data_IF_811846539115
#
_entry.id   IF_811846539115
#
_cell.length_a   1.000
_cell.length_b   1.000
_cell.length_c   1.000
_cell.angle_alpha   90.00
_cell.angle_beta   90.00
_cell.angle_gamma   90.00
#
_symmetry.space_group_name_H-M   'P 1'
#
loop_
_entity.id
_entity.type
_entity.pdbx_description
1 polymer ?
#
# COMPACT_ATOMS: atom_id res chain seq x y z
N UNK A 1 -32.19 48.09 13.30
CA UNK A 1 -31.64 47.16 14.58
C UNK A 1 -31.80 46.20 13.52
N UNK A 2 -30.83 44.87 13.16
CA UNK A 2 -31.16 44.62 12.36
C UNK A 2 -31.57 43.17 12.75
N UNK A 3 -32.26 42.47 11.42
CA UNK A 3 -32.97 41.11 11.52
C UNK A 3 -32.86 40.54 10.37
N UNK A 4 -31.57 39.95 9.67
CA UNK A 4 -31.60 39.39 8.62
C UNK A 4 -31.46 37.83 8.86
N UNK A 5 -32.53 37.32 9.53
CA UNK A 5 -32.23 35.57 9.35
C UNK A 5 -33.16 35.27 8.05
N UNK A 6 -32.37 35.15 6.73
CA UNK A 6 -33.41 34.69 5.64
C UNK A 6 -31.87 34.27 4.51
N UNK A 7 -31.83 32.78 5.29
CA UNK A 7 -30.88 32.06 4.26
C UNK A 7 -31.79 31.35 3.30
N UNK A 8 -31.73 32.18 2.43
CA UNK A 8 -32.39 32.39 1.35
C UNK A 8 -31.84 30.49 0.72
N UNK A 9 -33.33 29.89 1.02
CA UNK A 9 -33.35 28.57 0.85
C UNK A 9 -33.73 29.01 -1.50
N UNK A 10 -31.87 28.68 -2.07
CA UNK A 10 -32.45 28.75 -3.49
C UNK A 10 -33.33 27.64 -3.96
N UNK A 11 -34.32 27.79 -4.71
CA UNK A 11 -35.33 26.88 -5.08
C UNK A 11 -34.31 27.23 -6.77
N UNK A 12 -33.71 26.30 -7.08
CA UNK A 12 -33.86 24.71 -8.25
C UNK A 12 -32.44 24.52 -8.21
N UNK A 13 -32.52 23.19 -8.69
CA UNK A 13 -31.17 21.67 -8.31
C UNK A 13 -30.28 22.20 -8.71
N UNK A 14 -29.69 23.30 -8.92
CA UNK A 14 -28.39 23.33 -9.78
C UNK A 14 -26.99 23.84 -9.02
N UNK A 15 -26.27 23.24 -8.79
CA UNK A 15 -25.27 23.65 -7.97
C UNK A 15 -24.51 25.12 -8.15
N UNK A 16 -23.99 25.82 -7.33
CA UNK A 16 -23.05 26.70 -7.37
C UNK A 16 -21.93 26.82 -8.13
N UNK A 17 -21.41 27.75 -8.77
CA UNK A 17 -20.51 27.77 -9.41
C UNK A 17 -19.32 27.00 -9.43
N UNK A 18 -18.80 27.12 -7.85
CA UNK A 18 -18.32 26.47 -6.74
C UNK A 18 -18.09 25.09 -6.49
N UNK A 19 -19.52 24.72 -6.48
CA UNK A 19 -19.25 23.13 -6.48
C UNK A 19 -19.22 22.90 -7.83
N UNK A 20 -19.66 23.29 -8.83
CA UNK A 20 -19.55 22.73 -10.46
C UNK A 20 -17.68 22.74 -10.73
N UNK A 21 -17.23 23.95 -10.05
CA UNK A 21 -15.65 23.87 -10.61
C UNK A 21 -14.90 22.78 -9.48
N UNK A 22 -15.13 22.59 -8.04
CA UNK A 22 -14.87 21.40 -7.51
C UNK A 22 -14.86 20.33 -7.86
N UNK A 23 -16.34 19.82 -8.44
CA UNK A 23 -16.65 18.39 -9.38
C UNK A 23 -15.24 18.51 -10.68
N UNK A 24 -15.95 19.37 -10.96
CA UNK A 24 -14.80 19.29 -12.58
C UNK A 24 -12.98 19.34 -12.50
N UNK A 25 -12.72 19.63 -11.15
CA UNK A 25 -11.39 19.34 -11.07
C UNK A 25 -11.34 17.56 -9.97
N UNK A 26 -12.24 17.63 -9.42
CA UNK A 26 -12.19 15.96 -9.22
C UNK A 26 -12.29 15.19 -10.08
N UNK A 27 -13.34 15.98 -11.27
CA UNK A 27 -13.20 14.82 -12.61
C UNK A 27 -11.86 14.80 -13.52
N UNK A 28 -11.23 15.65 -13.35
CA UNK A 28 -9.70 15.89 -14.27
C UNK A 28 -8.79 14.89 -13.24
N UNK A 29 -8.82 15.23 -11.66
CA UNK A 29 -7.45 14.26 -10.79
C UNK A 29 -8.20 12.75 -10.92
N UNK A 30 -9.41 12.33 -11.29
CA UNK A 30 -9.67 10.71 -11.19
C UNK A 30 -9.74 10.77 -12.61
N UNK A 31 -9.16 11.61 -13.96
CA UNK A 31 -9.30 10.60 -15.67
C UNK A 31 -7.79 10.96 -15.57
N UNK A 32 -6.85 11.74 -14.16
CA UNK A 32 -5.20 11.66 -14.24
C UNK A 32 -4.84 10.63 -14.09
N UNK A 33 -5.44 10.24 -12.61
CA UNK A 33 -5.20 8.71 -11.88
C UNK A 33 -5.67 7.46 -12.66
N UNK A 34 -6.83 8.26 -14.04
CA UNK A 34 -6.89 6.47 -14.30
C UNK A 34 -5.85 6.04 -15.63
N UNK A 35 -5.32 7.51 -16.07
CA UNK A 35 -4.54 7.24 -17.59
C UNK A 35 -3.70 6.91 -16.77
N UNK A 36 -2.66 7.22 -15.37
CA UNK A 36 -1.57 6.42 -14.83
C UNK A 36 -1.61 4.98 -14.03
N UNK A 37 -2.79 4.72 -13.92
CA UNK A 37 -2.91 3.13 -13.38
C UNK A 37 -2.53 1.78 -13.95
N UNK A 38 -2.30 2.17 -15.67
CA UNK A 38 -2.08 0.85 -16.44
C UNK A 38 -0.02 0.87 -15.90
N UNK A 39 0.44 1.95 -15.96
CA UNK A 39 2.43 1.84 -15.71
C UNK A 39 2.54 2.03 -14.16
N UNK A 40 1.49 2.44 -13.05
CA UNK A 40 1.85 2.24 -11.54
C UNK A 40 1.97 0.46 -11.52
N UNK A 41 0.69 0.15 -12.36
CA UNK A 41 0.65 -1.34 -11.78
C UNK A 41 1.41 -2.48 -12.30
N UNK A 42 1.78 -1.90 -13.69
CA UNK A 42 2.87 -2.47 -14.50
C UNK A 42 4.50 -2.24 -13.66
N UNK A 43 4.78 -1.16 -13.40
CA UNK A 43 5.81 -0.93 -12.61
C UNK A 43 6.12 -1.24 -11.10
N UNK A 44 4.59 -1.97 -10.65
CA UNK A 44 4.70 -2.25 -8.81
C UNK A 44 4.84 -3.70 -9.46
N UNK A 45 4.23 -4.29 -10.27
CA UNK A 45 4.46 -5.92 -10.41
C UNK A 45 5.70 -6.29 -11.00
N UNK A 46 6.24 -5.33 -11.93
CA UNK A 46 7.77 -5.76 -11.90
C UNK A 46 8.55 -5.58 -10.95
N UNK A 47 8.62 -4.56 -9.95
CA UNK A 47 9.22 -4.84 -8.83
C UNK A 47 8.71 -5.63 -7.96
N UNK A 48 7.83 -6.07 -7.94
CA UNK A 48 7.14 -7.47 -7.24
C UNK A 48 7.77 -8.70 -7.22
N UNK A 49 7.95 -9.17 -8.46
CA UNK A 49 8.65 -9.88 -9.26
C UNK A 49 10.39 -10.04 -8.14
N UNK A 50 10.78 -8.72 -8.91
CA UNK A 50 12.14 -8.57 -8.25
C UNK A 50 12.77 -8.66 -6.76
N UNK A 51 11.51 -7.88 -6.10
CA UNK A 51 11.36 -8.05 -4.60
C UNK A 51 11.56 -9.33 -4.27
N UNK A 52 11.02 -10.34 -4.71
CA UNK A 52 10.76 -11.90 -4.02
C UNK A 52 11.55 -12.50 -3.89
N UNK A 53 12.85 -12.65 -4.96
CA UNK A 53 13.68 -13.69 -4.78
C UNK A 53 15.09 -12.91 -3.51
N UNK A 54 14.87 -11.25 -3.44
CA UNK A 54 15.67 -10.62 -2.89
C UNK A 54 14.94 -11.00 -1.39
N UNK A 55 14.07 -10.80 -1.17
CA UNK A 55 13.17 -11.39 0.34
C UNK A 55 13.33 -13.00 0.66
N UNK A 56 13.94 -13.78 -0.10
CA UNK A 56 14.28 -14.84 0.15
C UNK A 56 15.57 -15.29 0.33
N UNK A 57 16.57 -13.98 -0.11
CA UNK A 57 17.90 -14.33 0.39
C UNK A 57 18.15 -13.78 1.70
N UNK A 58 20.03 -14.23 1.45
CA UNK A 58 20.52 -14.45 3.33
C UNK A 58 20.93 -13.17 4.01
N UNK A 59 20.88 -12.02 3.49
CA UNK A 59 21.46 -10.66 4.17
C UNK A 59 20.55 -9.69 5.08
N UNK A 60 21.17 -9.06 6.00
CA UNK A 60 20.05 -8.21 6.43
C UNK A 60 19.29 -7.53 5.68
N UNK A 61 19.91 -7.00 4.72
CA UNK A 61 18.37 -6.44 3.74
C UNK A 61 17.26 -7.12 3.36
N UNK A 62 17.85 -8.29 3.27
CA UNK A 62 16.60 -9.62 2.59
C UNK A 62 15.63 -9.19 3.32
N UNK A 63 16.30 -8.86 5.01
CA UNK A 63 14.97 -9.29 6.40
C UNK A 63 14.26 -8.03 5.92
N UNK A 64 14.58 -7.09 5.45
CA UNK A 64 13.75 -5.82 5.33
C UNK A 64 12.74 -5.75 4.50
N UNK A 65 13.17 -6.28 3.37
CA UNK A 65 12.67 -6.40 2.35
C UNK A 65 10.76 -7.27 2.44
N UNK A 66 11.35 -8.47 3.18
CA UNK A 66 10.84 -9.71 3.25
C UNK A 66 9.90 -8.70 4.59
N UNK A 67 10.45 -8.34 5.26
CA UNK A 67 8.96 -7.55 6.37
C UNK A 67 8.18 -6.80 6.04
N UNK A 68 9.04 -6.31 5.12
CA UNK A 68 8.00 -5.23 3.87
C UNK A 68 6.39 -5.71 3.38
N UNK A 69 6.85 -6.83 2.59
CA UNK A 69 6.12 -7.97 1.57
C UNK A 69 5.28 -8.33 2.31
N UNK A 70 5.59 -8.58 3.91
CA UNK A 70 4.50 -9.42 4.99
C UNK A 70 3.79 -8.64 5.45
N UNK A 71 4.08 -6.76 5.61
CA UNK A 71 3.48 -6.07 5.85
C UNK A 71 2.51 -5.56 4.83
N UNK A 72 2.23 -5.87 3.27
CA UNK A 72 1.47 -5.88 2.51
C UNK A 72 0.24 -7.15 2.49
N UNK A 73 1.05 -8.66 2.89
CA UNK A 73 -0.11 -9.16 3.00
C UNK A 73 -0.69 -9.29 3.68
N UNK A 74 -0.16 -9.18 5.13
CA UNK A 74 -1.23 -8.59 6.25
C UNK A 74 -0.77 -7.45 7.58
N UNK A 75 -0.87 -6.77 7.35
CA UNK A 75 -0.17 -5.86 8.06
C UNK A 75 -1.03 -5.66 9.75
N UNK A 76 -2.01 -6.61 10.00
CA UNK A 76 -2.14 -6.43 11.18
C UNK A 76 -1.50 -8.18 11.90
N UNK A 77 -0.86 -8.37 10.96
CA UNK A 77 -0.42 -9.86 11.25
C UNK A 77 1.36 -9.30 11.57
N UNK A 78 1.55 -9.33 10.92
CA UNK A 78 2.92 -8.36 10.55
C UNK A 78 3.03 -7.28 10.73
N UNK A 79 3.67 -6.36 11.31
CA UNK A 79 3.79 -5.17 11.52
C UNK A 79 5.04 -4.82 10.84
N UNK A 80 5.37 -4.05 10.22
CA UNK A 80 6.62 -3.47 9.46
C UNK A 80 7.34 -1.67 9.82
N UNK A 81 8.17 -1.45 10.52
CA UNK A 81 8.38 -0.32 10.98
C UNK A 81 8.68 0.63 9.58
N UNK A 82 8.36 1.88 9.27
CA UNK A 82 8.72 2.49 8.05
C UNK A 82 10.56 3.32 8.30
N UNK A 83 10.99 3.12 9.57
CA UNK A 83 12.11 3.46 9.65
C UNK A 83 12.88 2.53 9.23
N UNK A 84 12.70 1.22 8.48
CA UNK A 84 13.57 0.14 8.41
C UNK A 84 13.95 0.03 7.01
N UNK A 85 13.27 1.05 6.10
CA UNK A 85 13.75 1.98 4.74
C UNK A 85 15.01 2.20 5.05
N UNK A 86 15.77 2.73 5.86
CA UNK A 86 16.79 3.49 6.31
C UNK A 86 18.38 2.01 5.73
N UNK A 87 17.71 1.21 5.74
CA UNK A 87 18.53 -0.22 5.36
C UNK A 87 18.65 -0.58 4.22
N UNK A 88 17.84 -0.35 3.29
CA UNK A 88 18.12 -0.53 1.95
C UNK A 88 18.58 -0.40 0.93
N UNK A 89 19.39 -0.49 -0.09
CA UNK A 89 19.27 0.48 -0.91
C UNK A 89 18.67 1.03 -1.65
N UNK A 90 19.23 2.18 -2.54
CA UNK A 90 18.10 3.16 -3.12
C UNK A 90 17.26 2.17 -4.37
N UNK A 91 18.06 1.03 -4.99
CA UNK A 91 16.99 0.82 -6.04
C UNK A 91 15.98 -0.62 -5.12
N UNK A 92 16.51 -1.37 -4.38
CA UNK A 92 15.52 -1.75 -3.45
C UNK A 92 14.22 -0.86 -2.82
N UNK A 93 14.80 0.35 -2.16
CA UNK A 93 13.46 1.07 -1.78
C UNK A 93 12.82 1.69 -3.13
N UNK A 94 13.25 1.97 -3.98
CA UNK A 94 12.51 2.49 -5.26
C UNK A 94 11.30 1.39 -5.48
N UNK A 95 11.96 -0.08 -5.67
CA UNK A 95 11.42 -0.89 -5.38
C UNK A 95 10.29 -1.00 -5.09
N UNK A 96 10.72 -1.17 -3.57
CA UNK A 96 9.39 -1.49 -2.33
C UNK A 96 8.50 0.18 -2.92
N UNK A 97 8.53 1.14 -2.94
CA UNK A 97 7.64 1.84 -3.44
C UNK A 97 6.98 2.03 -4.29
N UNK A 98 7.49 1.27 -5.50
CA UNK A 98 6.73 0.84 -6.94
C UNK A 98 5.29 0.12 -6.68
N UNK A 99 5.95 -1.12 -5.44
CA UNK A 99 4.97 -2.25 -4.74
C UNK A 99 3.82 -1.50 -4.52
N UNK A 100 4.20 -0.78 -3.18
CA UNK A 100 2.94 0.01 -2.73
C UNK A 100 2.34 1.48 -3.19
N UNK A 101 2.96 1.60 -4.32
CA UNK A 101 2.05 2.84 -5.10
C UNK A 101 0.89 1.71 -6.16
N UNK A 102 1.52 0.53 -6.32
CA UNK A 102 0.77 -0.08 -7.07
C UNK A 102 -0.75 -1.14 -6.02
N UNK A 103 -0.11 -1.67 -4.70
CA UNK A 103 -1.15 -2.09 -4.12
C UNK A 103 -2.10 -0.81 -3.38
N UNK A 104 -1.65 0.06 -3.36
CA UNK A 104 -2.69 1.26 -2.88
C UNK A 104 -3.64 1.00 -3.51
N UNK A 105 -3.86 0.84 -4.99
CA UNK A 105 -4.97 0.68 -5.76
C UNK A 105 -4.94 -1.47 -6.42
N UNK A 106 -5.46 -1.39 -5.52
CA UNK A 106 -4.88 -3.19 -5.98
C UNK A 106 -6.46 -3.94 -7.07
N UNK A 107 -4.82 -4.95 -7.74
CA UNK A 107 -6.14 -5.45 -8.29
C UNK A 107 -6.46 -6.48 -8.14
N UNK A 108 -5.31 -7.28 -6.79
CA UNK A 108 -5.66 -8.77 -6.15
C UNK A 108 -5.06 -8.13 -5.07
N UNK A 109 -4.84 -9.26 -4.17
CA UNK A 109 -3.65 -9.26 -3.06
C UNK A 109 -2.18 -9.75 -3.41
N UNK A 110 -1.34 -9.35 -2.97
CA UNK A 110 0.53 -9.58 -3.42
C UNK A 110 0.48 -10.84 -3.52
N UNK A 111 0.21 -11.85 -2.80
CA UNK A 111 0.58 -12.99 -3.11
C UNK A 111 -0.50 -13.62 -4.20
N UNK A 112 -1.37 -13.12 -4.47
CA UNK A 112 -2.33 -13.83 -5.80
C UNK A 112 -1.23 -12.91 -7.25
N UNK A 113 -0.35 -12.64 -7.21
CA UNK A 113 0.63 -12.55 -8.20
C UNK A 113 1.50 -13.24 -8.39
N UNK A 114 1.35 -14.89 -7.46
CA UNK A 114 2.49 -15.66 -7.28
C UNK A 114 2.07 -17.16 -7.52
N UNK A 115 2.38 -17.98 -8.50
CA UNK A 115 2.03 -19.82 -7.62
C UNK A 115 2.09 -20.15 -6.35
N UNK A 116 1.46 -20.22 -6.02
CA UNK A 116 1.30 -20.66 -4.21
C UNK A 116 1.78 -19.74 -3.34
N UNK A 117 1.53 -18.27 -3.90
CA UNK A 117 1.81 -17.41 -3.34
C UNK A 117 1.51 -17.43 -1.61
N UNK A 118 0.59 -17.64 -1.16
CA UNK A 118 0.08 -18.19 0.53
C UNK A 118 1.08 -19.03 1.18
N UNK A 119 1.56 -19.86 0.68
CA UNK A 119 2.94 -20.72 1.02
C UNK A 119 3.96 -20.13 0.98
N UNK A 120 4.38 -19.02 -0.16
CA UNK A 120 5.57 -18.62 -0.48
C UNK A 120 5.63 -17.77 1.31
N UNK A 121 5.05 -16.63 1.14
CA UNK A 121 4.33 -15.70 2.19
C UNK A 121 4.43 -16.16 3.59
N UNK A 122 3.99 -17.00 3.87
CA UNK A 122 4.26 -18.08 5.38
C UNK A 122 5.44 -18.59 5.61
N UNK A 123 6.14 -18.69 4.43
CA UNK A 123 7.35 -19.52 4.52
C UNK A 123 8.51 -18.25 5.08
N UNK A 124 8.22 -17.35 3.80
CA UNK A 124 8.89 -16.46 4.06
C UNK A 124 9.11 -15.37 5.69
N UNK A 125 7.77 -15.60 6.32
CA UNK A 125 7.85 -15.42 7.62
C UNK A 125 8.43 -16.37 8.54
N UNK A 126 8.42 -17.40 8.08
CA UNK A 126 9.10 -18.32 9.48
C UNK A 126 10.65 -18.33 8.92
N UNK A 127 11.08 -18.13 7.54
CA UNK A 127 12.76 -18.11 7.18
C UNK A 127 13.47 -16.99 7.72
N UNK A 128 12.70 -15.95 8.23
CA UNK A 128 13.20 -14.57 8.89
C UNK A 128 12.65 -14.30 10.29
N UNK A 129 12.09 -15.39 11.09
CA UNK A 129 11.85 -15.15 12.20
C UNK A 129 11.18 -13.68 12.74
N UNK A 130 9.84 -13.77 11.33
CA UNK A 130 9.05 -12.45 11.70
C UNK A 130 7.88 -12.70 12.82
N UNK A 131 7.53 -11.31 13.80
CA UNK A 131 6.62 -12.17 14.43
C UNK A 131 5.02 -12.10 14.00
N UNK A 132 4.75 -13.00 14.31
CA UNK A 132 3.27 -12.64 14.33
C UNK A 132 1.92 -12.53 15.77
N UNK A 133 2.03 -11.06 15.17
CA UNK A 133 0.89 -10.62 16.21
C UNK A 133 0.01 -11.03 16.37
N UNK A 134 -0.87 -12.24 15.41
CA UNK A 134 -2.27 -12.59 15.76
C UNK A 134 -1.85 -13.37 17.06
N UNK A 135 -0.84 -14.24 17.04
CA UNK A 135 -0.87 -15.19 18.23
C UNK A 135 -0.18 -14.37 19.11
N UNK A 136 -0.63 -14.91 20.32
CA UNK A 136 -0.20 -14.37 21.67
C UNK A 136 1.35 -14.62 21.84
N UNK A 137 1.77 -13.87 22.95
CA UNK A 137 3.29 -14.37 23.04
C UNK A 137 3.63 -15.71 23.18
N UNK A 138 4.57 -15.75 22.91
CA UNK A 138 5.01 -17.66 23.38
C UNK A 138 5.30 -17.29 24.79
N UNK A 139 4.46 -17.75 25.56
CA UNK A 139 5.46 -18.00 27.20
C UNK A 139 6.54 -18.51 27.23
N UNK A 140 7.63 -18.09 25.94
CA UNK A 140 8.94 -18.51 26.26
C UNK A 140 9.42 -18.27 28.11
N UNK A 141 9.38 -19.20 28.64
CA UNK A 141 10.79 -19.28 30.07
C UNK A 141 12.15 -18.64 29.27
N UNK A 142 12.54 -17.79 30.61
CA UNK A 142 13.86 -17.94 29.97
C UNK A 142 14.66 -18.67 30.37
#
# INVERSE_FOLDING_TARGET
MERKAGMLIHRQGELSPEAKAAFAEMDRERAEAQRQLPAIRAAGLEALKHLLPIAQGSSGQCRHVAAFLLGLYNGNRFKFDLTEFRCLDRKIFNDCMAVLAMDYQPEQEVQGYFEDGGRVWEQLAKDWNITDYSRPPSNGKK
#
